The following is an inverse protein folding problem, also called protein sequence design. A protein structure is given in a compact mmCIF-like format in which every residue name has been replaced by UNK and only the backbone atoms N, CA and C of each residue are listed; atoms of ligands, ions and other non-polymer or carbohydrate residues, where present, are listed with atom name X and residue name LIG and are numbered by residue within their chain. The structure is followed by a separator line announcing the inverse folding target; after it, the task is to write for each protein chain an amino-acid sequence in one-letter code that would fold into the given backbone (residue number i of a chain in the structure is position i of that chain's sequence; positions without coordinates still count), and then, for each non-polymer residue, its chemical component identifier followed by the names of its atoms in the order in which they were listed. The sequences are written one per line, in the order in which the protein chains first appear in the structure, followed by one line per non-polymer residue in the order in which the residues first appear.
data_IF_760633929402
#
_entry.id   IF_760633929402
#
_cell.length_a   1.000
_cell.length_b   1.000
_cell.length_c   1.000
_cell.angle_alpha   90.00
_cell.angle_beta   90.00
_cell.angle_gamma   90.00
#
_symmetry.space_group_name_H-M   'P 1'
#
loop_
_entity.id
_entity.type
_entity.pdbx_description
1 polymer ?
#
# COMPACT_ATOMS: atom_id res chain seq x y z
N UNK A 1 9.03 -11.99 -7.17
CA UNK A 1 8.14 -11.01 -6.35
C UNK A 1 6.92 -12.02 -5.82
N UNK A 2 6.19 -11.99 -4.97
CA UNK A 2 5.18 -12.52 -4.47
C UNK A 2 3.88 -11.07 -4.10
N UNK A 3 2.68 -11.61 -4.23
CA UNK A 3 1.68 -11.00 -4.43
C UNK A 3 0.64 -11.39 -2.92
N UNK A 4 0.07 -10.76 -2.37
CA UNK A 4 -1.06 -11.87 -1.69
C UNK A 4 -1.93 -10.78 -2.12
N UNK A 5 -3.25 -11.30 -2.56
CA UNK A 5 -4.60 -10.98 -3.40
C UNK A 5 -5.57 -11.08 -1.37
N UNK A 6 -5.74 -9.87 -1.31
CA UNK A 6 -6.98 -10.05 -0.15
C UNK A 6 -8.32 -9.42 -0.63
N UNK A 7 -9.62 -9.65 0.35
CA UNK A 7 -10.58 -9.06 0.03
C UNK A 7 -10.90 -7.46 -0.01
N UNK A 8 -9.45 -6.69 0.57
CA UNK A 8 -9.38 -5.30 0.86
C UNK A 8 -8.30 -4.72 0.39
N UNK A 9 -7.74 -3.55 0.37
CA UNK A 9 -6.46 -2.65 0.75
C UNK A 9 -6.51 -2.38 2.12
N UNK A 10 -7.34 -2.04 2.83
CA UNK A 10 -7.85 -2.19 4.67
C UNK A 10 -7.31 -3.64 4.94
N UNK A 11 -7.71 -4.23 4.49
CA UNK A 11 -7.27 -5.71 5.32
C UNK A 11 -5.41 -5.80 5.09
N UNK A 12 -5.05 -5.50 3.68
CA UNK A 12 -3.74 -5.24 3.38
C UNK A 12 -3.10 -4.81 4.26
N UNK A 13 -3.09 -3.29 4.46
CA UNK A 13 -2.65 -2.38 5.43
C UNK A 13 -2.57 -2.84 6.75
N UNK A 14 -3.85 -3.43 7.42
CA UNK A 14 -3.65 -3.80 8.86
C UNK A 14 -2.56 -5.03 9.06
N UNK A 15 -3.07 -6.06 8.03
CA UNK A 15 -2.50 -7.19 8.11
C UNK A 15 -0.80 -6.94 8.10
N UNK A 16 -0.01 -6.49 7.12
CA UNK A 16 0.96 -5.64 7.27
C UNK A 16 1.56 -5.24 8.51
N UNK A 17 0.49 -4.28 9.42
CA UNK A 17 1.05 -3.53 9.97
C UNK A 17 1.18 -4.90 11.19
N UNK A 18 0.32 -5.85 11.46
CA UNK A 18 0.50 -6.62 12.05
C UNK A 18 1.50 -7.48 12.11
N UNK A 19 2.01 -8.23 10.89
CA UNK A 19 2.76 -9.15 10.58
C UNK A 19 4.45 -8.27 11.29
N UNK A 20 4.39 -7.06 10.84
CA UNK A 20 5.38 -6.27 11.39
C UNK A 20 5.66 -6.14 12.62
N UNK A 21 4.51 -6.70 13.61
CA UNK A 21 4.42 -6.55 14.95
C UNK A 21 4.20 -5.09 15.52
N UNK A 22 3.59 -4.48 14.83
CA UNK A 22 3.17 -2.93 15.34
C UNK A 22 1.91 -2.53 16.17
N UNK A 23 2.44 -1.89 17.41
CA UNK A 23 0.59 -2.46 18.00
C UNK A 23 0.95 -1.22 19.16
N UNK A 24 0.26 -1.61 20.38
CA UNK A 24 0.12 -0.48 21.66
C UNK A 24 1.50 -0.19 21.91
N UNK A 25 1.92 1.43 21.87
CA UNK A 25 2.80 2.20 22.67
C UNK A 25 3.63 2.38 20.76
N UNK A 26 3.56 2.33 19.76
CA UNK A 26 3.76 2.97 18.44
C UNK A 26 3.14 3.91 17.65
N UNK A 27 3.72 4.15 17.42
CA UNK A 27 3.45 5.34 16.19
C UNK A 27 3.64 5.49 15.17
N UNK A 28 2.69 5.49 14.24
CA UNK A 28 2.42 5.17 12.43
C UNK A 28 2.28 6.77 11.72
N UNK A 29 2.65 7.22 11.06
CA UNK A 29 2.39 8.39 10.43
C UNK A 29 1.63 7.81 9.35
N UNK A 30 0.52 8.61 9.21
CA UNK A 30 0.16 9.15 7.72
C UNK A 30 -0.26 10.42 7.20
N UNK A 31 -0.15 10.48 6.21
CA UNK A 31 -0.79 11.98 5.40
C UNK A 31 -2.95 12.22 5.96
N UNK A 32 -2.41 13.82 6.27
CA UNK A 32 -3.99 13.87 6.59
C UNK A 32 -4.96 14.50 6.04
N UNK A 33 -4.59 14.31 4.41
CA UNK A 33 -5.36 13.96 2.81
C UNK A 33 -5.04 12.84 2.65
N UNK A 34 -6.26 11.87 3.16
CA UNK A 34 -6.55 10.70 2.99
C UNK A 34 -7.59 9.88 2.88
N UNK A 35 -8.11 9.11 2.65
CA UNK A 35 -8.86 8.05 3.06
C UNK A 35 -9.27 7.52 4.11
N UNK A 36 -10.50 7.21 4.87
CA UNK A 36 -10.50 7.06 6.48
C UNK A 36 -9.50 5.76 6.68
N UNK A 37 -9.07 4.63 5.53
CA UNK A 37 -8.45 3.50 5.50
C UNK A 37 -7.01 3.60 5.75
N UNK A 38 -6.33 4.26 5.68
CA UNK A 38 -4.74 4.69 5.74
C UNK A 38 -4.73 4.74 7.62
N UNK A 39 -6.10 5.70 8.08
CA UNK A 39 -6.02 6.13 9.49
C UNK A 39 -6.22 5.08 10.40
N UNK A 40 -7.27 4.15 9.85
CA UNK A 40 -8.08 3.38 10.77
C UNK A 40 -7.23 1.86 10.88
N UNK A 41 -6.55 1.71 10.13
CA UNK A 41 -5.75 0.10 10.39
C UNK A 41 -4.86 0.60 11.46
N UNK A 42 -3.88 1.69 11.26
CA UNK A 42 -3.10 2.18 12.31
C UNK A 42 -3.90 2.39 14.13
N UNK A 43 -4.97 2.48 14.18
CA UNK A 43 -6.24 2.44 15.25
C UNK A 43 -6.69 0.79 15.70
N UNK A 44 -6.84 -0.06 14.52
CA UNK A 44 -6.90 -1.50 14.50
C UNK A 44 -5.81 -2.02 14.74
N UNK A 45 -5.13 -1.51 14.89
CA UNK A 45 -3.67 -1.96 15.32
C UNK A 45 -3.52 -2.00 17.01
N UNK A 46 -3.95 -0.85 17.52
CA UNK A 46 -3.79 -0.34 18.49
C UNK A 46 -2.84 1.03 18.91
N UNK A 47 -2.03 1.41 17.63
CA UNK A 47 -0.75 2.09 17.43
C UNK A 47 -1.62 3.43 17.28
N UNK A 48 -0.63 4.66 17.69
CA UNK A 48 -1.14 5.91 18.04
C UNK A 48 -0.56 6.57 16.27
N UNK A 49 -1.80 7.41 15.49
CA UNK A 49 -2.29 7.79 14.20
C UNK A 49 -1.30 9.18 14.27
N UNK A 50 -0.38 9.62 13.78
CA UNK A 50 0.13 10.65 13.65
C UNK A 50 0.16 11.33 12.47
N UNK A 51 -0.75 12.38 12.29
CA UNK A 51 -1.37 12.90 10.82
C UNK A 51 0.39 14.00 10.60
N UNK A 52 0.70 13.83 9.48
CA UNK A 52 1.17 15.06 8.47
C UNK A 52 0.35 15.65 7.62
N UNK A 53 0.94 16.94 7.61
CA UNK A 53 -0.28 17.74 6.16
C UNK A 53 0.70 17.46 5.16
N UNK A 54 -0.48 17.71 4.14
CA UNK A 54 0.68 18.05 2.82
C UNK A 54 1.52 19.71 2.62
N UNK A 55 2.14 19.46 1.63
CA UNK A 55 2.83 20.43 1.16
C UNK A 55 1.40 21.62 0.73
N UNK A 56 1.88 22.97 0.85
CA UNK A 56 0.93 24.15 0.06
C UNK A 56 0.75 23.64 -1.08
N UNK A 57 0.98 23.17 -2.00
CA UNK A 57 1.02 23.29 -3.69
C UNK A 57 0.81 22.03 -4.27
N UNK A 58 0.60 20.90 -3.00
CA UNK A 58 0.64 19.43 -3.64
C UNK A 58 -0.25 18.86 -2.75
N UNK A 59 -0.75 17.61 -3.22
CA UNK A 59 -1.63 16.28 -1.91
C UNK A 59 -0.89 15.72 -1.75
N UNK A 60 0.70 15.84 -1.79
CA UNK A 60 1.99 15.00 -1.34
C UNK A 60 2.06 14.95 -0.48
N UNK A 61 2.11 14.41 0.89
CA UNK A 61 2.49 14.56 2.14
C UNK A 61 3.82 15.59 2.12
N UNK A 62 3.85 16.49 3.61
CA UNK A 62 4.85 17.29 3.72
C UNK A 62 6.28 16.57 4.08
N UNK A 63 7.30 16.94 3.47
CA UNK A 63 8.59 16.02 3.51
C UNK A 63 9.22 16.26 4.77
N UNK A 64 9.19 18.06 5.38
CA UNK A 64 9.87 18.34 6.53
C UNK A 64 9.22 18.21 7.67
N UNK A 65 7.96 18.49 7.02
CA UNK A 65 6.85 17.61 8.51
C UNK A 65 6.85 16.50 8.75
N UNK A 66 7.23 15.57 7.71
CA UNK A 66 7.34 14.15 8.14
C UNK A 66 8.34 13.69 9.12
N UNK A 67 9.50 14.33 8.62
CA UNK A 67 11.09 14.68 9.67
C UNK A 67 10.94 15.00 11.04
N UNK A 68 9.91 16.05 11.00
CA UNK A 68 10.02 16.38 12.19
C UNK A 68 8.56 15.67 13.42
N UNK A 69 7.47 15.35 12.24
CA UNK A 69 7.17 13.93 13.02
C UNK A 69 7.58 12.18 13.37
N UNK A 70 8.73 11.83 12.91
CA UNK A 70 9.56 10.69 13.64
C UNK A 70 10.00 11.16 14.77
N UNK A 71 9.77 10.46 15.83
CA UNK A 71 10.02 9.77 17.44
C UNK A 71 10.81 8.70 17.37
N UNK A 72 11.06 8.51 18.55
CA UNK A 72 11.89 7.12 19.11
C UNK A 72 10.68 6.08 18.78
N UNK A 73 9.51 6.24 18.78
CA UNK A 73 8.10 5.22 19.24
C UNK A 73 7.43 5.47 17.25
N UNK A 74 8.32 5.94 16.70
CA UNK A 74 7.98 5.73 14.83
C UNK A 74 8.12 3.82 14.51
N UNK A 75 7.27 3.36 13.79
CA UNK A 75 7.50 2.25 13.48
C UNK A 75 7.60 2.80 11.91
N UNK A 76 6.41 3.11 11.43
CA UNK A 76 6.29 3.19 9.83
C UNK A 76 5.69 4.52 9.39
N UNK A 77 5.67 4.78 8.36
CA UNK A 77 5.07 5.84 7.60
C UNK A 77 4.09 5.53 6.57
N UNK A 78 2.84 5.48 6.30
CA UNK A 78 1.47 5.26 5.27
C UNK A 78 1.33 6.08 4.98
N UNK A 79 2.56 6.22 3.69
CA UNK A 79 2.21 7.30 2.44
C UNK A 79 0.68 7.01 1.33
N UNK A 80 -0.08 7.73 0.88
CA UNK A 80 -0.75 8.25 0.20
C UNK A 80 -0.43 8.23 -1.34
N UNK A 81 -0.60 7.24 -2.61
CA UNK A 81 -0.35 8.07 -3.74
C UNK A 81 -1.69 8.54 -4.17
N UNK A 82 -1.94 9.48 -3.99
CA UNK A 82 -3.39 10.13 -4.17
C UNK A 82 -3.64 10.72 -5.86
N UNK A 83 -4.52 10.15 -6.13
CA UNK A 83 -5.14 10.10 -7.75
C UNK A 83 -4.45 9.25 -8.52
N UNK A 84 -3.30 8.86 -8.56
CA UNK A 84 -3.23 7.76 -9.23
C UNK A 84 -1.18 8.17 -9.14
N UNK A 85 -1.46 9.16 -8.44
CA UNK A 85 0.48 9.81 -8.63
C UNK A 85 1.06 9.38 -7.61
N UNK A 86 2.01 8.61 -8.02
CA UNK A 86 3.16 8.29 -6.46
C UNK A 86 4.09 9.13 -6.31
N UNK A 87 4.02 9.17 -4.97
CA UNK A 87 4.88 9.87 -3.56
C UNK A 87 6.20 10.26 -4.17
N UNK A 88 7.10 10.89 -3.95
CA UNK A 88 8.68 10.52 -4.22
C UNK A 88 9.17 10.18 -2.95
N UNK A 89 9.75 8.53 -3.81
CA UNK A 89 10.03 7.68 -2.58
C UNK A 89 11.14 8.03 -2.33
N UNK A 90 12.22 8.52 -3.22
CA UNK A 90 13.65 9.36 -2.85
C UNK A 90 13.32 9.67 -1.50
N UNK A 91 12.82 11.14 -1.89
CA UNK A 91 12.49 12.17 -0.50
C UNK A 91 12.06 11.40 0.16
N UNK A 92 11.12 10.33 0.74
CA UNK A 92 10.99 9.56 2.01
C UNK A 92 11.80 8.99 2.26
N UNK A 93 12.80 8.38 1.73
CA UNK A 93 14.13 7.13 2.37
C UNK A 93 15.09 8.39 2.46
N UNK A 94 15.50 9.54 1.66
CA UNK A 94 16.26 10.19 2.75
C UNK A 94 15.66 10.93 3.92
N UNK A 95 14.53 11.33 4.17
CA UNK A 95 14.10 11.87 5.35
C UNK A 95 14.32 10.45 6.36
N UNK A 96 13.45 9.20 6.24
CA UNK A 96 13.37 8.04 7.15
C UNK A 96 15.10 7.73 7.38
N UNK A 97 15.60 7.49 6.16
CA UNK A 97 16.83 7.41 6.45
C UNK A 97 18.17 9.04 7.45
N UNK A 98 17.81 9.69 7.68
CA UNK A 98 18.28 10.75 8.40
C UNK A 98 17.71 10.88 9.50
N UNK A 99 17.16 9.95 10.00
CA UNK A 99 16.06 9.62 11.37
C UNK A 99 16.23 8.76 11.99
N UNK A 100 17.26 7.29 10.98
CA UNK A 100 17.67 6.39 11.48
C UNK A 100 17.81 5.88 12.65
N UNK A 101 18.54 6.85 13.54
CA UNK A 101 18.85 7.05 14.76
C UNK A 101 18.01 6.80 16.02
N UNK A 102 17.25 7.35 15.74
CA UNK A 102 15.98 7.72 16.26
C UNK A 102 15.05 5.67 16.19
N UNK A 103 15.46 5.45 15.06
CA UNK A 103 14.45 3.78 15.05
C UNK A 103 14.91 2.80 15.96
N UNK A 104 14.06 2.36 16.86
CA UNK A 104 14.23 0.95 18.02
C UNK A 104 13.16 -0.26 17.17
N UNK A 105 13.61 -0.74 17.05
CA UNK A 105 12.97 -2.34 16.38
C UNK A 105 12.86 -2.97 17.83
N UNK A 106 11.33 -3.82 17.85
CA UNK A 106 10.86 -4.72 18.98
C UNK A 106 11.40 -6.09 18.37
N UNK A 107 11.42 -6.26 17.37
CA UNK A 107 11.20 -7.81 16.52
C UNK A 107 12.48 -7.67 16.02
N UNK A 108 12.74 -9.03 15.68
CA UNK A 108 13.77 -9.45 14.46
C UNK A 108 13.22 -8.53 12.81
N UNK A 109 12.04 -9.40 12.56
CA UNK A 109 11.98 -8.38 11.18
C UNK A 109 11.51 -6.63 11.15
N UNK A 110 11.77 -5.94 11.80
CA UNK A 110 11.85 -4.72 12.33
C UNK A 110 13.20 -4.60 11.90
N UNK A 111 14.10 -5.24 12.39
CA UNK A 111 15.79 -5.06 12.88
C UNK A 111 15.86 -5.00 11.43
N UNK A 112 15.43 -5.61 10.37
CA UNK A 112 15.99 -6.30 8.98
C UNK A 112 15.65 -4.49 8.11
N UNK A 113 14.93 -3.81 8.32
CA UNK A 113 14.81 -2.63 8.16
C UNK A 113 15.81 -1.42 8.42
N UNK A 114 16.00 -1.66 9.94
CA UNK A 114 16.85 -0.71 11.08
C UNK A 114 16.30 1.05 10.58
N UNK A 115 15.32 1.37 10.15
CA UNK A 115 14.24 2.86 10.01
C UNK A 115 13.54 2.13 10.22
N UNK A 116 12.85 3.56 10.05
CA UNK A 116 10.68 3.68 9.78
C UNK A 116 10.94 2.87 8.20
N UNK A 117 9.83 2.16 8.85
CA UNK A 117 8.89 1.41 7.27
C UNK A 117 8.42 2.02 6.95
N UNK A 118 8.68 2.11 4.99
CA UNK A 118 7.50 2.60 4.18
C UNK A 118 6.43 1.84 3.71
N UNK A 119 5.43 2.63 3.81
CA UNK A 119 4.34 1.80 3.21
C UNK A 119 3.54 2.94 2.43
N UNK A 120 3.14 1.80 1.40
CA UNK A 120 2.40 3.09 0.40
C UNK A 120 0.61 2.14 0.49
N UNK A 121 -0.18 3.44 0.92
CA UNK A 121 -1.44 3.86 0.16
C UNK A 121 -1.75 3.57 -1.33
N UNK A 122 -1.33 2.87 -2.02
CA UNK A 122 -1.77 3.13 -3.66
C UNK A 122 -2.83 2.38 -3.93
N UNK A 123 -4.50 2.35 -3.67
CA UNK A 123 -5.34 2.49 -3.51
C UNK A 123 -5.95 3.05 -5.12
N UNK A 124 -5.50 4.27 -5.26
CA UNK A 124 -5.30 5.03 -6.39
C UNK A 124 -4.55 4.65 -7.35
N UNK A 125 -3.35 3.72 -7.30
CA UNK A 125 -1.68 3.91 -8.09
C UNK A 125 -1.69 2.58 -8.75
N UNK A 126 -2.55 1.76 -9.03
CA UNK A 126 -2.09 0.41 -9.57
C UNK A 126 -1.75 0.97 -10.98
N UNK A 127 -0.28 0.46 -11.46
CA UNK A 127 0.16 0.88 -13.04
C UNK A 127 0.54 2.26 -13.43
N UNK A 128 0.41 3.21 -12.13
CA UNK A 128 1.58 4.50 -12.13
C UNK A 128 3.04 4.28 -12.25
N UNK A 129 3.87 4.79 -12.58
CA UNK A 129 5.22 4.68 -12.86
C UNK A 129 5.68 5.93 -12.14
N UNK A 130 7.07 6.03 -11.64
CA UNK A 130 8.03 7.24 -11.22
C UNK A 130 9.36 6.60 -11.72
N UNK A 131 10.18 7.54 -12.24
CA UNK A 131 11.71 7.25 -12.56
C UNK A 131 11.84 5.78 -12.63
N UNK A 132 11.22 4.67 -13.94
CA UNK A 132 11.36 3.48 -14.31
C UNK A 132 10.90 2.62 -13.20
N UNK A 133 10.71 2.85 -12.22
CA UNK A 133 9.92 2.36 -11.20
C UNK A 133 8.39 2.28 -11.17
N UNK A 134 7.47 1.16 -11.52
CA UNK A 134 6.35 0.80 -11.31
C UNK A 134 5.56 0.60 -9.54
N UNK A 135 4.87 1.46 -9.35
CA UNK A 135 4.01 1.53 -8.07
C UNK A 135 3.76 0.11 -8.22
N UNK A 136 4.38 -0.35 -6.57
CA UNK A 136 4.65 -1.59 -6.19
C UNK A 136 5.90 -2.16 -6.00
N UNK A 137 7.04 -1.11 -6.86
CA UNK A 137 8.68 -1.80 -6.47
C UNK A 137 9.45 -0.36 -5.90
N UNK A 138 8.63 0.41 -5.54
CA UNK A 138 9.45 2.15 -5.13
C UNK A 138 9.27 2.04 -3.32
N UNK A 139 8.10 1.75 -2.68
CA UNK A 139 8.16 1.23 -1.41
C UNK A 139 8.27 0.14 -0.84
N UNK A 140 8.61 -0.42 0.35
CA UNK A 140 9.14 -1.49 1.12
C UNK A 140 7.59 -2.10 1.17
N UNK A 141 6.66 -1.91 1.35
CA UNK A 141 4.88 -2.26 1.18
C UNK A 141 4.49 -1.69 0.39
N UNK A 142 3.44 -2.26 -0.41
CA UNK A 142 2.80 -1.23 -1.18
C UNK A 142 1.66 -1.95 -1.33
N UNK A 143 -0.07 -1.04 -1.44
CA UNK A 143 -1.29 -2.35 -1.13
C UNK A 143 -2.02 -1.39 -2.08
N UNK A 144 -2.62 -2.65 -2.73
CA UNK A 144 -3.59 -2.08 -4.36
C UNK A 144 -5.07 -2.58 -3.57
N UNK A 145 -5.98 -1.16 -4.22
CA UNK A 145 -7.44 -1.80 -3.91
C UNK A 145 -7.88 -1.79 -5.19
N UNK A 146 -8.77 -2.93 -5.29
CA UNK A 146 -9.35 -2.87 -6.04
C UNK A 146 -11.39 -3.08 -6.19
N UNK A 147 -11.76 -2.25 -5.44
CA UNK A 147 -12.93 -2.07 -4.88
C UNK A 147 -13.37 -1.25 -6.32
N UNK A 148 -14.59 -1.16 -6.56
CA UNK A 148 -15.73 -1.64 -7.50
C UNK A 148 -15.35 0.18 -8.26
N UNK A 149 -14.63 0.85 -7.40
CA UNK A 149 -14.58 2.27 -8.51
C UNK A 149 -13.14 2.54 -8.36
N UNK A 150 -12.41 1.96 -8.40
CA UNK A 150 -11.04 1.93 -8.91
C UNK A 150 -10.97 1.36 -10.12
N UNK A 151 -9.80 1.79 -10.75
CA UNK A 151 -8.79 1.90 -12.48
C UNK A 151 -9.18 0.21 -12.40
N UNK A 152 -8.77 -0.77 -11.72
CA UNK A 152 -8.52 -1.96 -12.17
C UNK A 152 -9.49 -2.63 -10.85
N UNK A 153 -10.79 -3.23 -10.65
CA UNK A 153 -11.86 -3.42 -9.97
C UNK A 153 -12.20 -5.30 -10.23
N UNK A 154 -12.13 -6.23 -8.92
CA UNK A 154 -12.95 -6.73 -8.58
C UNK A 154 -14.35 -6.81 -7.96
N UNK A 155 -15.00 -5.72 -7.95
CA UNK A 155 -15.72 -5.54 -7.63
C UNK A 155 -15.22 -5.20 -5.57
N UNK A 156 -15.09 -6.26 -5.08
CA UNK A 156 -14.35 -6.16 -4.13
C UNK A 156 -13.20 -6.82 -3.95
N UNK A 157 -11.92 -6.29 -3.39
CA UNK A 157 -10.51 -6.86 -3.26
C UNK A 157 -10.01 -6.00 -3.06
N UNK A 158 -8.31 -6.75 -2.98
CA UNK A 158 -7.03 -5.38 -2.64
C UNK A 158 -5.59 -6.83 -2.75
N UNK A 159 -4.51 -6.26 -3.23
CA UNK A 159 -3.06 -6.82 -2.80
C UNK A 159 -2.20 -6.14 -1.60
N UNK A 160 -1.36 -6.94 -1.48
CA UNK A 160 -0.21 -6.17 -1.03
C UNK A 160 1.04 -6.97 -1.91
N UNK A 161 2.42 -5.42 -1.99
CA UNK A 161 3.50 -6.36 -2.47
C UNK A 161 4.15 -5.76 -1.60
N UNK A 162 5.41 -6.23 -1.77
CA UNK A 162 6.81 -5.70 -0.90
C UNK A 162 8.05 -6.24 -1.92
N UNK A 163 9.14 -4.78 -1.63
CA UNK A 163 9.93 -4.97 -2.99
C UNK A 163 10.75 -6.64 -2.04
N UNK A 164 11.97 -6.64 -3.66
CA UNK A 164 12.55 -7.91 -3.10
C UNK A 164 13.96 -7.62 -2.32
N UNK A 165 14.59 -6.64 -2.38
CA UNK A 165 16.02 -6.17 -1.62
C UNK A 165 16.41 -5.79 -0.43
N UNK A 166 14.82 -6.12 0.54
CA UNK A 166 14.45 -5.98 1.70
C UNK A 166 15.21 -7.24 2.45
N UNK A 167 15.85 -8.40 2.36
CA UNK A 167 16.17 -8.97 2.78
C UNK A 167 15.44 -9.98 3.64
N UNK A 168 14.06 -10.11 3.46
CA UNK A 168 12.37 -10.45 3.88
C UNK A 168 12.72 -11.96 3.04
N UNK A 169 12.45 -13.44 3.83
CA UNK A 169 12.15 -14.61 3.03
C UNK A 169 10.65 -14.38 2.85
N UNK A 170 10.39 -14.30 1.38
CA UNK A 170 9.59 -14.01 0.30
C UNK A 170 8.62 -15.41 0.61
N UNK A 171 9.19 -16.43 1.43
CA UNK A 171 8.15 -17.78 1.36
C UNK A 171 7.86 -17.61 2.57
N UNK A 172 8.24 -17.43 3.66
CA UNK A 172 7.96 -16.66 5.17
C UNK A 172 7.00 -15.75 4.97
N UNK A 173 6.91 -14.78 4.64
CA UNK A 173 6.44 -13.43 4.62
C UNK A 173 4.90 -14.00 4.03
N UNK A 174 4.54 -14.51 2.88
CA UNK A 174 3.74 -15.08 1.88
C UNK A 174 2.88 -15.96 3.29
N UNK A 175 3.46 -16.65 3.72
CA UNK A 175 2.85 -17.97 4.74
C UNK A 175 2.26 -17.08 5.84
N UNK A 176 2.87 -15.71 6.38
CA UNK A 176 2.09 -15.16 7.32
C UNK A 176 0.76 -14.17 6.59
N UNK A 177 1.18 -13.51 5.86
CA UNK A 177 -0.51 -13.20 5.60
C UNK A 177 -1.45 -14.33 4.83
N UNK A 178 -0.84 -15.69 4.38
CA UNK A 178 -1.94 -16.55 4.25
C UNK A 178 -2.37 -17.15 5.54
N UNK A 179 -1.50 -16.66 6.79
CA UNK A 179 -1.70 -17.70 7.78
C UNK A 179 -2.93 -16.29 8.46
N UNK A 180 -2.97 -14.80 8.42
CA UNK A 180 -3.65 -13.56 8.95
C UNK A 180 -4.93 -14.30 8.04
N UNK A 181 -4.56 -14.31 6.64
CA UNK A 181 -6.13 -13.93 5.74
C UNK A 181 -6.91 -15.09 5.99
N UNK A 182 -6.76 -16.09 6.38
CA UNK A 182 -7.44 -17.91 6.46
C UNK A 182 -7.46 -18.41 8.07
N UNK A 183 -7.77 -17.78 9.13
CA UNK A 183 -8.14 -17.65 10.73
C UNK A 183 -6.78 -18.47 10.85
N UNK A 184 -5.78 -18.21 11.01
CA UNK A 184 -4.35 -18.64 11.03
C UNK A 184 -4.25 -20.03 10.86
N UNK A 185 -4.50 -21.06 9.82
CA UNK A 185 -5.20 -22.33 9.71
C UNK A 185 -3.94 -22.30 9.17
N UNK A 186 -2.96 -23.74 9.87
CA UNK A 186 -1.59 -24.27 9.31
C UNK A 186 -1.70 -24.79 8.29
N UNK A 187 -2.72 -24.97 7.09
CA UNK A 187 -2.72 -25.70 5.76
C UNK A 187 -3.84 -24.68 5.36
N UNK A 188 -3.83 -24.59 3.88
CA UNK A 188 -4.24 -23.57 3.03
C UNK A 188 -5.54 -25.46 2.74
N UNK A 189 -6.48 -24.52 1.55
CA UNK A 189 -7.65 -25.11 0.89
C UNK A 189 -6.46 -26.27 0.26
N UNK A 190 -5.55 -26.51 -0.71
CA UNK A 190 -5.13 -26.97 -1.42
C UNK A 190 -4.60 -28.06 -0.69
N UNK A 191 -3.80 -27.89 -0.10
CA UNK A 191 -3.22 -28.97 1.03
C UNK A 191 -3.98 -29.77 1.68
N UNK A 192 -4.66 -29.19 2.47
CA UNK A 192 -6.24 -30.14 2.57
C UNK A 192 -7.01 -30.94 1.84
N UNK A 193 -6.93 -31.01 0.25
CA UNK A 193 -7.40 -31.76 -0.40
C UNK A 193 -6.62 -32.94 -0.65
N UNK A 194 -5.12 -33.21 -0.23
CA UNK A 194 -4.39 -34.20 -0.05
C UNK A 194 -4.90 -35.44 0.54
N UNK A 195 -4.88 -36.56 0.26
CA UNK A 195 -5.47 -37.37 1.16
C UNK A 195 -4.64 -38.08 2.49
N UNK A 196 -5.68 -37.98 3.70
CA UNK A 196 -4.98 -37.77 4.81
C UNK A 196 -4.56 -36.50 5.30
N UNK A 197 -4.92 -35.43 4.98
CA UNK A 197 -4.09 -33.82 5.32
C UNK A 197 -5.32 -33.22 5.90
N UNK A 198 -6.69 -33.32 6.06
CA UNK A 198 -7.54 -33.20 6.70
C UNK A 198 -7.73 -32.14 7.78
N UNK A 199 -6.64 -32.81 8.87
CA UNK A 199 -5.98 -32.13 10.29
C UNK A 199 -5.33 -30.76 9.89
N UNK A 200 -5.59 -29.91 10.54
CA UNK A 200 -4.71 -28.93 10.61
C UNK A 200 -5.12 -28.26 11.99
N UNK A 201 -4.16 -27.46 12.41
CA UNK A 201 -3.89 -26.50 13.84
C UNK A 201 -4.34 -25.24 13.42
N UNK A 202 -4.61 -24.42 14.60
CA UNK A 202 -4.84 -23.01 14.59
C UNK A 202 -4.29 -22.40 15.15
N UNK A 203 -2.69 -21.54 14.30
CA UNK A 203 -1.36 -20.86 14.89
C UNK A 203 -2.01 -19.96 15.88
N UNK A 204 -2.72 -19.11 15.53
CA UNK A 204 -3.70 -17.86 16.08
C UNK A 204 -4.67 -17.59 15.67
N UNK A 205 -5.38 -17.12 16.49
CA UNK A 205 -6.72 -16.54 16.03
C UNK A 205 -6.85 -15.51 15.05
N UNK A 206 -7.18 -15.21 14.18
CA UNK A 206 -6.80 -14.36 13.02
C UNK A 206 -7.99 -14.21 11.93
N UNK A 207 -8.06 -13.77 11.04
CA UNK A 207 -9.03 -13.13 9.71
C UNK A 207 -9.63 -13.91 8.80
N UNK A 208 -10.73 -13.65 8.44
CA UNK A 208 -11.17 -14.24 7.18
C UNK A 208 -11.38 -13.19 6.08
N UNK A 209 -9.61 -12.55 5.41
CA UNK A 209 -9.74 -11.65 4.64
C UNK A 209 -9.24 -11.94 3.00
N UNK A 210 -9.19 -13.36 3.00
CA UNK A 210 -8.51 -13.69 1.12
C UNK A 210 -9.80 -13.30 0.32
N UNK A 211 -8.87 -12.40 -0.75
CA UNK A 211 -9.35 -12.66 -2.03
C UNK A 211 -10.13 -14.34 -2.13
N UNK A 212 -11.42 -14.57 -2.88
CA UNK A 212 -12.16 -15.45 -3.56
C UNK A 212 -11.67 -15.56 -4.44
N UNK A 213 -11.90 -16.78 -5.29
CA UNK A 213 -11.42 -17.07 -6.84
C UNK A 213 -12.47 -16.60 -8.05
N UNK A 214 -13.87 -16.04 -7.28
CA UNK A 214 -14.57 -15.79 -8.11
C UNK A 214 -14.12 -14.12 -8.71
N UNK A 215 -13.53 -13.30 -7.07
CA UNK A 215 -13.28 -12.27 -7.55
C UNK A 215 -11.85 -12.22 -8.47
N UNK A 216 -10.69 -13.05 -7.92
CA UNK A 216 -9.39 -13.28 -9.22
C UNK A 216 -10.23 -13.53 -10.73
N UNK A 217 -11.02 -14.34 -10.47
CA UNK A 217 -11.40 -14.36 -11.77
C UNK A 217 -11.65 -13.18 -12.35
N UNK A 218 -12.83 -12.44 -12.02
CA UNK A 218 -12.54 -10.95 -12.55
C UNK A 218 -11.21 -10.26 -12.62
N UNK A 219 -10.57 -10.17 -11.58
CA UNK A 219 -9.17 -9.62 -11.53
C UNK A 219 -8.14 -9.70 -12.79
N UNK A 220 -8.37 -11.36 -13.21
CA UNK A 220 -7.56 -11.76 -13.95
C UNK A 220 -8.33 -11.13 -15.75
N UNK A 221 -9.35 -10.89 -15.70
CA UNK A 221 -9.69 -10.37 -17.49
C UNK A 221 -9.78 -8.92 -17.47
N UNK A 222 -9.94 -8.16 -15.81
CA UNK A 222 -9.65 -6.65 -16.10
C UNK A 222 -8.14 -6.61 -15.82
N UNK A 223 -7.04 -7.03 -15.60
CA UNK A 223 -5.39 -7.06 -15.69
C UNK A 223 -5.25 -7.31 -17.58
N UNK A 224 -6.02 -7.84 -18.13
CA UNK A 224 -5.69 -7.77 -19.39
C UNK A 224 -6.23 -7.31 -20.68
N UNK A 225 -6.99 -5.94 -20.18
CA UNK A 225 -7.60 -5.00 -20.16
C UNK A 225 -6.71 -3.57 -19.89
N UNK A 226 -6.11 -3.70 -18.81
CA UNK A 226 -5.81 -2.61 -17.79
C UNK A 226 -4.79 -1.61 -18.61
N UNK A 227 -4.30 -2.25 -20.07
CA UNK A 227 -3.54 -1.32 -20.29
C UNK A 227 -3.83 -0.22 -21.46
N UNK A 228 -5.17 -0.88 -21.95
CA UNK A 228 -6.13 0.12 -22.68
C UNK A 228 -7.29 0.98 -21.87
N UNK A 229 -7.36 0.91 -20.36
CA UNK A 229 -7.92 1.69 -19.70
C UNK A 229 -7.30 2.45 -18.97
N UNK A 230 -6.10 2.25 -18.81
CA UNK A 230 -4.72 3.49 -18.09
C UNK A 230 -4.74 4.80 -19.60
N UNK A 231 -4.63 4.00 -21.17
CA UNK A 231 -4.35 4.87 -21.93
C UNK A 231 -5.60 5.66 -21.85
N UNK A 232 -6.87 5.50 -22.30
CA UNK A 232 -8.25 5.53 -21.76
C UNK A 232 -8.55 6.84 -21.10
N UNK A 233 -7.72 6.84 -19.46
CA UNK A 233 -7.35 7.69 -18.74
C UNK A 233 -6.80 9.02 -19.05
N UNK A 234 -5.66 8.39 -19.52
CA UNK A 234 -4.97 10.06 -19.91
C UNK A 234 -5.30 10.36 -21.15
N UNK A 235 -5.83 9.65 -21.95
CA UNK A 235 -6.65 10.55 -23.07
C UNK A 235 -7.64 11.99 -22.77
N UNK A 236 -8.40 11.45 -21.37
CA UNK A 236 -9.39 12.13 -20.40
C UNK A 236 -8.85 12.70 -19.62
N UNK A 237 -8.14 13.01 -19.01
CA UNK A 237 -7.16 14.22 -18.32
C UNK A 237 -6.80 15.00 -19.29
N UNK A 238 -6.05 14.49 -20.57
CA UNK A 238 -5.75 15.48 -21.17
C UNK A 238 -6.23 16.31 -22.42
N UNK A 239 -7.69 16.18 -22.31
CA UNK A 239 -8.94 17.05 -22.84
C UNK A 239 -9.02 17.46 -21.65
N UNK A 240 -9.22 17.57 -20.62
CA UNK A 240 -9.84 18.10 -19.27
C UNK A 240 -8.61 19.30 -18.93
N UNK A 241 -7.51 19.19 -18.92
CA UNK A 241 -6.35 20.06 -19.44
C UNK A 241 -6.31 20.61 -20.33
N UNK A 242 -6.24 20.70 -21.32
CA UNK A 242 -6.77 21.58 -22.48
C UNK A 242 -8.00 22.43 -22.27
N UNK A 243 -8.57 21.90 -21.91
CA UNK A 243 -10.06 22.70 -21.69
C UNK A 243 -10.16 23.58 -20.57
N UNK A 244 -9.66 23.22 -19.13
CA UNK A 244 -9.36 23.76 -18.21
C UNK A 244 -8.24 24.65 -17.63
N UNK A 245 -7.32 24.65 -17.83
CA UNK A 245 -6.21 25.42 -18.08
C UNK A 245 -6.17 26.54 -18.47
N UNK A 246 -6.31 26.71 -19.73
CA UNK A 246 -6.92 28.24 -20.37
C UNK A 246 -8.22 29.27 -19.08
N UNK A 247 -9.02 28.62 -18.59
CA UNK A 247 -9.75 29.50 -17.75
C UNK A 247 -9.45 29.42 -16.56
N UNK A 248 -8.14 29.05 -15.91
CA UNK A 248 -6.86 29.51 -14.90
C UNK A 248 -7.54 28.40 -14.05
N UNK A 249 -8.22 27.44 -14.01
CA UNK A 249 -8.15 26.13 -13.21
C UNK A 249 -6.78 25.15 -12.89
N UNK A 250 -6.46 25.53 -11.57
CA UNK A 250 -5.08 24.43 -11.16
C UNK A 250 -5.70 23.26 -11.18
N UNK A 251 -4.94 22.10 -11.39
CA UNK A 251 -4.98 20.56 -11.55
C UNK A 251 -3.96 20.19 -11.18
N UNK A 252 -4.00 18.78 -10.42
CA UNK A 252 -2.72 17.81 -9.84
C UNK A 252 -2.00 17.73 -10.95
N UNK A 253 -1.01 18.13 -11.33
CA UNK A 253 -0.16 17.12 -12.51
C UNK A 253 0.34 15.33 -12.63
N UNK A 254 -0.87 15.02 -13.62
CA UNK A 254 -0.54 13.80 -14.03
C UNK A 254 0.69 13.22 -14.38
N UNK A 255 0.83 13.68 -15.18
CA UNK A 255 2.23 13.45 -16.43
C UNK A 255 3.42 14.51 -15.89
N UNK A 256 4.53 14.24 -15.53
CA UNK A 256 5.72 14.66 -15.70
C UNK A 256 7.09 14.24 -16.74
N UNK A 257 8.19 14.46 -16.59
CA UNK A 257 9.19 13.84 -17.37
C UNK A 257 9.26 12.14 -16.86
N UNK A 258 9.53 12.18 -15.40
CA UNK A 258 10.27 11.35 -14.83
C UNK A 258 8.83 10.35 -13.97
N UNK A 259 7.44 10.69 -14.27
CA UNK A 259 6.58 10.13 -13.63
C UNK A 259 5.36 10.28 -14.68
N UNK A 260 4.77 9.23 -14.62
CA UNK A 260 3.07 8.78 -15.12
C UNK A 260 2.17 8.51 -14.32
N UNK A 261 0.85 9.25 -13.69
CA UNK A 261 -0.05 9.14 -12.74
C UNK A 261 -0.75 7.59 -13.74
N UNK A 262 -1.64 6.82 -12.33
CA UNK A 262 -2.25 5.54 -12.79
C UNK A 262 -3.51 6.94 -13.53
N UNK A 263 -3.93 8.09 -13.25
CA UNK A 263 -5.03 8.79 -13.58
C UNK A 263 -6.27 8.58 -13.08
N UNK A 264 -6.59 8.22 -11.39
CA UNK A 264 -7.62 7.78 -11.02
C UNK A 264 -8.61 8.78 -10.35
N UNK A 265 -8.06 10.11 -9.92
CA UNK A 265 -8.71 11.39 -9.92
C UNK A 265 -8.42 12.50 -10.53
N UNK A 266 -9.31 13.41 -10.59
CA UNK A 266 -8.66 14.66 -11.67
C UNK A 266 -9.44 15.43 -10.38
N UNK A 267 -8.31 15.85 -9.77
CA UNK A 267 -8.00 16.93 -8.55
C UNK A 267 -7.72 18.47 -8.84
#
# INVERSE_FOLDING_TARGET
NKAVCLNSATAAMELTLRILGIGPGDEVITSAYTYTASASVINHVGAKIVLVDTSADSFEMDYEKLADAITENTKAVITVDIAGKMCDYDKIYEVVGSKRNLFKADNELQNLFNRVIVMSDAAHAFGAERKGLKCGQAADFTTFSFHAVKNLTTAEGGAVLWRNDLGLDDEELYKQYMLYSLHGQSKDALEKTKKGSWEYDIVYPAYKCNMTDILAGFGLIQLRRYEGLLKRRKEIIKIYDSMLHPLGVQSLIHFGEDFTSAGHLYL
#
